data_IF_374646826095
#
_entry.id   IF_374646826095
#
_cell.length_a   1.000
_cell.length_b   1.000
_cell.length_c   1.000
_cell.angle_alpha   90.00
_cell.angle_beta   90.00
_cell.angle_gamma   90.00
#
_symmetry.space_group_name_H-M   'P 1'
#
loop_
_entity.id
_entity.type
_entity.pdbx_description
1 polymer ?
#
# COMPACT_ATOMS: atom_id res chain seq x y z
N UNK A 1 -15.56 -7.48 5.24
CA UNK A 1 -16.76 -8.67 3.86
C UNK A 1 -16.50 -9.03 2.74
N UNK A 2 -17.30 -9.63 1.91
CA UNK A 2 -17.14 -10.79 1.05
C UNK A 2 -17.62 -12.04 1.15
N UNK A 3 -18.01 -12.85 0.27
CA UNK A 3 -18.54 -13.74 -0.24
C UNK A 3 -17.98 -14.96 0.82
N UNK A 4 -17.20 -14.91 1.15
CA UNK A 4 -16.91 -15.96 2.46
C UNK A 4 -17.38 -15.54 3.94
N UNK A 5 -17.56 -14.36 4.16
CA UNK A 5 -18.42 -13.70 5.70
C UNK A 5 -19.74 -14.53 5.65
N UNK A 6 -20.05 -15.02 4.44
CA UNK A 6 -21.22 -16.12 4.87
C UNK A 6 -21.20 -17.47 5.21
N UNK A 7 -19.81 -18.30 5.15
CA UNK A 7 -19.87 -19.06 5.61
C UNK A 7 -20.13 -19.03 7.47
N UNK A 8 -20.91 -20.13 8.33
CA UNK A 8 -21.60 -19.94 9.72
C UNK A 8 -19.88 -20.05 10.62
N UNK A 9 -18.92 -20.88 9.85
CA UNK A 9 -17.99 -20.98 11.11
C UNK A 9 -17.08 -19.85 10.89
N UNK A 10 -17.06 -18.93 9.95
CA UNK A 10 -16.52 -17.98 9.75
C UNK A 10 -16.81 -16.58 10.17
N UNK A 11 -18.66 -16.72 10.38
CA UNK A 11 -19.42 -15.72 11.14
C UNK A 11 -19.04 -15.80 12.77
N UNK A 12 -19.40 -17.60 13.27
CA UNK A 12 -19.24 -17.66 14.33
C UNK A 12 -17.82 -17.20 15.33
N UNK A 13 -16.86 -17.69 14.03
CA UNK A 13 -15.18 -17.51 15.06
C UNK A 13 -14.90 -15.72 15.27
N UNK A 14 -15.60 -15.20 14.20
CA UNK A 14 -15.13 -13.43 14.50
C UNK A 14 -16.33 -12.87 15.45
N UNK A 15 -17.82 -13.81 15.64
CA UNK A 15 -18.28 -13.24 16.82
C UNK A 15 -17.70 -13.38 18.58
N UNK A 16 -16.86 -14.59 18.11
CA UNK A 16 -16.26 -15.21 19.68
C UNK A 16 -14.97 -13.73 19.75
N UNK A 17 -14.19 -13.88 19.02
CA UNK A 17 -12.97 -13.01 19.05
C UNK A 17 -13.50 -11.76 18.87
N UNK A 18 -14.42 -11.06 18.36
CA UNK A 18 -14.86 -9.30 18.73
C UNK A 18 -15.61 -9.63 19.69
N UNK A 19 -15.64 -10.84 20.37
CA UNK A 19 -16.71 -10.58 22.20
C UNK A 19 -18.24 -10.12 21.85
N UNK A 20 -18.76 -10.28 20.50
CA UNK A 20 -20.30 -9.39 20.18
C UNK A 20 -21.36 -10.65 19.59
N UNK A 21 -22.10 -10.33 20.21
CA UNK A 21 -23.67 -11.75 20.06
C UNK A 21 -23.60 -11.60 18.41
N UNK A 22 -23.87 -10.42 17.47
CA UNK A 22 -24.53 -10.39 16.75
C UNK A 22 -23.93 -9.42 15.68
N UNK A 23 -23.64 -10.15 14.30
CA UNK A 23 -23.20 -9.37 13.17
C UNK A 23 -23.89 -8.63 12.63
N UNK A 24 -23.63 -7.68 12.39
CA UNK A 24 -24.60 -6.86 10.87
C UNK A 24 -24.61 -7.59 9.57
N UNK A 25 -26.12 -7.47 9.01
CA UNK A 25 -26.37 -8.62 8.26
C UNK A 25 -27.11 -7.51 7.24
N UNK A 26 -27.65 -6.20 7.53
CA UNK A 26 -28.25 -5.67 6.83
C UNK A 26 -28.03 -5.29 5.51
N UNK A 27 -26.96 -5.63 4.90
CA UNK A 27 -26.29 -5.50 3.36
C UNK A 27 -25.82 -6.89 2.94
N UNK A 28 -25.83 -6.86 1.93
CA UNK A 28 -25.15 -8.00 0.87
C UNK A 28 -23.56 -8.21 1.33
N UNK A 29 -22.72 -9.14 1.77
CA UNK A 29 -21.23 -8.48 1.86
C UNK A 29 -20.39 -8.08 0.60
N UNK A 30 -21.40 -8.44 -0.73
CA UNK A 30 -20.74 -8.64 -1.90
C UNK A 30 -21.33 -7.21 -2.38
N UNK A 31 -22.12 -7.03 -2.23
CA UNK A 31 -23.03 -5.65 -2.79
C UNK A 31 -22.80 -4.08 -1.79
N UNK A 32 -22.06 -4.73 -0.47
CA UNK A 32 -21.13 -3.59 0.16
C UNK A 32 -19.85 -3.06 -0.41
N UNK A 33 -19.24 -4.00 -0.69
CA UNK A 33 -17.50 -3.70 -1.17
C UNK A 33 -18.30 -3.18 -2.96
N UNK A 34 -19.15 -3.56 -3.91
CA UNK A 34 -19.03 -3.05 -4.74
C UNK A 34 -19.89 -1.70 -4.45
N UNK A 35 -20.69 -1.01 -3.95
CA UNK A 35 -21.05 -0.09 -3.24
C UNK A 35 -20.31 0.57 -3.11
N UNK A 36 -19.58 0.60 -2.15
CA UNK A 36 -17.96 1.17 -1.61
C UNK A 36 -17.59 1.83 -2.26
N UNK A 37 -16.57 0.70 -3.65
CA UNK A 37 -15.95 0.88 -4.25
C UNK A 37 -16.60 1.69 -5.71
N UNK A 38 -17.66 1.30 -5.82
CA UNK A 38 -18.63 3.64 -6.92
C UNK A 38 -18.68 4.32 -5.85
N UNK A 39 -18.75 4.12 -4.87
CA UNK A 39 -18.67 5.69 -3.83
C UNK A 39 -17.39 6.10 -4.12
N UNK A 40 -16.22 5.04 -3.78
CA UNK A 40 -15.24 5.77 -3.75
C UNK A 40 -14.69 6.57 -5.10
N UNK A 41 -15.15 5.87 -6.11
CA UNK A 41 -14.65 5.94 -7.67
C UNK A 41 -15.52 7.45 -8.19
N UNK A 42 -17.01 7.85 -7.24
CA UNK A 42 -17.57 9.07 -7.60
C UNK A 42 -16.71 9.92 -6.94
N UNK A 43 -16.32 10.16 -5.48
CA UNK A 43 -15.75 10.83 -5.07
C UNK A 43 -14.73 11.18 -5.81
N UNK A 44 -13.33 10.31 -6.09
CA UNK A 44 -12.52 10.36 -6.80
C UNK A 44 -12.50 10.80 -8.34
N UNK A 45 -13.48 10.95 -9.08
CA UNK A 45 -14.22 11.70 -10.38
C UNK A 45 -14.84 13.28 -9.74
N UNK A 46 -14.36 13.67 -8.95
CA UNK A 46 -15.14 15.22 -7.96
C UNK A 46 -16.84 15.16 -8.04
N UNK A 47 -17.35 14.16 -8.26
CA UNK A 47 -18.52 14.37 -8.32
C UNK A 47 -18.98 14.48 -6.74
N UNK A 48 -19.52 15.78 -6.41
CA UNK A 48 -19.85 16.47 -5.60
C UNK A 48 -21.66 16.35 -5.48
N UNK A 49 -21.84 15.82 -4.61
CA UNK A 49 -23.29 16.27 -4.42
C UNK A 49 -24.27 17.08 -4.83
N UNK A 50 -25.22 17.15 -5.81
CA UNK A 50 -25.98 18.53 -6.29
C UNK A 50 -26.53 18.80 -5.04
N UNK A 51 -27.08 18.50 -3.89
CA UNK A 51 -27.35 18.83 -2.50
C UNK A 51 -26.53 19.60 -1.59
N UNK A 52 -25.29 19.45 -2.31
CA UNK A 52 -24.17 19.76 -0.70
C UNK A 52 -24.24 19.04 0.89
N UNK A 53 -24.96 18.22 0.32
CA UNK A 53 -24.81 17.31 2.15
C UNK A 53 -24.09 16.37 2.26
N UNK A 54 -22.93 16.23 1.24
CA UNK A 54 -22.23 14.66 1.47
C UNK A 54 -20.96 15.37 1.72
N UNK A 55 -20.75 15.52 3.23
CA UNK A 55 -19.14 15.37 3.89
C UNK A 55 -18.51 13.87 3.91
N UNK A 56 -18.02 13.76 2.80
CA UNK A 56 -17.54 12.02 3.18
C UNK A 56 -16.10 12.76 2.67
N UNK A 57 -15.38 12.13 3.35
CA UNK A 57 -13.61 12.18 3.94
C UNK A 57 -13.21 10.87 3.85
N UNK A 58 -12.12 10.44 2.75
CA UNK A 58 -11.83 9.61 2.68
C UNK A 58 -10.34 9.27 3.13
N UNK A 59 -9.99 8.91 3.89
CA UNK A 59 -8.60 8.44 4.25
C UNK A 59 -7.83 7.41 4.19
N UNK A 60 -6.69 7.14 3.37
CA UNK A 60 -6.20 5.92 3.17
C UNK A 60 -4.55 6.13 3.82
N UNK A 61 -4.50 4.96 4.77
CA UNK A 61 -3.32 4.95 5.23
C UNK A 61 -2.43 3.54 4.71
N UNK A 62 -0.97 3.59 5.02
CA UNK A 62 -0.31 2.53 4.98
C UNK A 62 -0.64 1.33 5.61
N UNK A 63 -0.18 0.22 4.97
CA UNK A 63 -0.58 -1.33 5.56
C UNK A 63 1.09 -1.68 6.15
N UNK A 64 1.58 -1.14 5.82
CA UNK A 64 3.44 -1.75 6.16
C UNK A 64 4.40 -0.72 5.66
N UNK A 65 5.51 -0.91 6.66
CA UNK A 65 6.28 0.21 6.14
C UNK A 65 6.90 -0.19 5.36
N UNK A 66 7.74 0.60 4.62
CA UNK A 66 8.41 1.15 3.16
C UNK A 66 9.50 1.99 4.17
N UNK A 67 10.71 1.83 3.72
CA UNK A 67 12.06 1.58 4.38
C UNK A 67 13.42 0.87 3.27
N UNK A 68 14.76 1.14 3.95
CA UNK A 68 15.56 0.46 3.67
C UNK A 68 16.26 -0.82 4.20
N UNK A 69 16.66 -1.75 3.86
CA UNK A 69 17.83 -3.15 4.68
C UNK A 69 18.78 -2.28 4.44
N UNK A 70 19.31 -1.82 6.15
CA UNK A 70 21.03 -2.07 5.90
C UNK A 70 21.78 -3.04 6.44
N UNK A 71 22.70 -3.41 5.14
CA UNK A 71 23.56 -4.52 5.60
C UNK A 71 22.92 -5.68 5.83
N UNK A 72 21.92 -6.09 5.25
CA UNK A 72 21.13 -7.18 5.13
C UNK A 72 20.44 -7.73 5.94
N UNK A 73 20.38 -7.28 7.61
CA UNK A 73 20.06 -7.69 8.49
C UNK A 73 18.96 -6.75 9.63
N UNK A 74 19.16 -5.64 9.15
CA UNK A 74 18.09 -4.51 9.50
C UNK A 74 17.90 -3.13 8.77
N UNK A 75 16.04 -3.75 8.91
CA UNK A 75 15.43 -2.88 8.30
C UNK A 75 15.20 -1.34 8.79
N UNK A 76 15.57 -0.11 8.00
CA UNK A 76 14.98 1.29 8.90
C UNK A 76 13.79 1.91 8.21
N UNK A 77 12.50 1.68 8.90
CA UNK A 77 11.76 2.35 8.59
C UNK A 77 11.84 3.75 7.20
N UNK A 78 11.31 4.37 6.81
CA UNK A 78 11.29 5.65 6.25
C UNK A 78 9.87 6.48 5.84
N UNK A 79 9.29 5.24 5.80
CA UNK A 79 7.52 5.72 5.59
C UNK A 79 7.48 4.62 6.74
N UNK A 80 6.51 4.70 7.84
CA UNK A 80 6.15 3.81 8.54
C UNK A 80 4.75 3.50 7.98
N UNK A 81 4.32 2.33 8.83
CA UNK A 81 2.80 1.90 8.40
C UNK A 81 2.16 2.81 9.58
N UNK A 82 0.81 2.58 9.27
CA UNK A 82 -0.19 3.62 9.51
C UNK A 82 -0.37 5.07 9.44
N UNK A 83 0.56 5.25 8.60
CA UNK A 83 0.80 6.90 7.86
C UNK A 83 -0.30 7.25 7.00
N UNK A 84 -0.74 8.38 6.67
CA UNK A 84 -1.62 8.77 5.73
C UNK A 84 -0.76 9.13 4.56
N UNK A 85 -2.07 8.48 3.77
CA UNK A 85 -1.41 8.49 1.93
C UNK A 85 -2.22 9.67 1.15
N UNK A 86 -1.32 10.74 0.80
CA UNK A 86 -0.61 10.78 0.10
C UNK A 86 0.72 10.84 1.14
N UNK A 87 2.58 10.13 1.21
CA UNK A 87 3.00 10.36 2.37
C UNK A 87 4.58 10.85 1.34
N UNK A 88 5.43 11.69 1.85
CA UNK A 88 6.68 11.42 1.61
C UNK A 88 7.44 12.19 2.58
N UNK A 89 8.93 10.84 3.18
CA UNK A 89 9.70 11.53 3.50
C UNK A 89 11.52 11.02 3.27
N UNK A 90 12.30 12.10 4.15
CA UNK A 90 13.24 12.19 3.44
C UNK A 90 14.37 11.34 4.57
N UNK A 91 15.18 10.76 4.66
CA UNK A 91 15.92 9.91 5.71
C UNK A 91 17.54 10.92 5.35
N UNK A 92 17.98 11.67 6.48
CA UNK A 92 19.38 12.43 6.24
C UNK A 92 20.28 11.92 7.35
N UNK A 93 21.47 10.70 6.97
CA UNK A 93 22.14 10.10 8.11
C UNK A 93 23.50 10.85 8.05
N UNK A 94 24.26 10.99 8.99
CA UNK A 94 25.67 11.53 8.34
C UNK A 94 26.51 10.92 7.80
N UNK A 95 27.00 10.97 6.64
CA UNK A 95 28.16 9.59 6.18
C UNK A 95 27.32 8.89 5.48
N UNK A 96 26.03 8.85 4.93
CA UNK A 96 25.02 8.02 4.01
C UNK A 96 24.53 8.84 3.18
N UNK A 97 24.15 8.61 2.34
CA UNK A 97 23.41 9.51 0.94
C UNK A 97 22.35 9.84 1.46
N UNK A 98 21.41 11.29 1.16
CA UNK A 98 20.22 11.57 1.68
C UNK A 98 19.07 10.52 0.59
N UNK A 99 18.24 10.02 1.58
CA UNK A 99 16.96 9.30 0.62
C UNK A 99 16.01 9.60 0.73
N UNK A 100 14.96 10.07 -0.30
CA UNK A 100 13.87 10.73 -0.24
C UNK A 100 13.43 9.36 -0.93
N UNK A 101 11.92 8.89 -0.35
CA UNK A 101 10.84 8.34 -0.63
C UNK A 101 9.32 9.04 -0.54
N UNK A 102 8.79 8.91 -1.68
CA UNK A 102 7.43 9.43 -1.69
C UNK A 102 6.68 8.04 -2.23
N UNK A 103 5.28 8.57 -1.89
CA UNK A 103 4.44 7.58 -2.49
C UNK A 103 2.75 8.16 -2.29
N UNK A 104 2.19 7.87 -3.42
CA UNK A 104 0.89 8.10 -3.44
C UNK A 104 0.10 7.03 -4.09
N UNK A 105 -1.21 7.44 -4.36
CA UNK A 105 -2.43 6.51 -5.24
C UNK A 105 -2.69 7.64 -6.16
N UNK A 106 -2.68 7.31 -7.56
CA UNK A 106 -3.04 7.79 -8.55
C UNK A 106 -4.69 7.86 -9.02
N UNK A 107 -5.33 8.72 -9.54
CA UNK A 107 -6.84 8.18 -10.19
C UNK A 107 -6.95 6.95 -10.51
N UNK A 108 -6.14 6.27 -11.17
CA UNK A 108 -6.56 4.93 -11.74
C UNK A 108 -5.96 3.72 -10.63
N UNK A 109 -6.10 4.12 -9.38
CA UNK A 109 -6.10 2.77 -8.35
C UNK A 109 -4.84 2.49 -7.97
N UNK A 110 -3.63 3.24 -9.10
CA UNK A 110 -2.23 2.35 -8.98
C UNK A 110 -1.68 3.39 -7.72
N UNK A 111 -0.83 2.35 -6.70
CA UNK A 111 -0.10 2.51 -6.07
C UNK A 111 0.85 2.98 -6.51
N UNK A 112 1.27 4.46 -6.17
CA UNK A 112 3.32 4.47 -7.17
C UNK A 112 3.97 4.88 -5.75
N UNK A 113 5.10 4.39 -6.30
CA UNK A 113 5.95 4.58 -5.24
C UNK A 113 7.33 4.82 -5.19
N UNK A 114 8.02 6.48 -5.30
CA UNK A 114 9.55 6.89 -5.77
C UNK A 114 10.29 6.90 -4.64
N UNK A 115 11.15 6.09 -4.93
CA UNK A 115 12.88 6.42 -3.98
C UNK A 115 13.87 6.86 -4.77
N UNK A 116 14.79 7.88 -4.25
CA UNK A 116 15.77 8.41 -4.98
C UNK A 116 16.60 8.52 -3.90
N UNK A 117 18.30 8.76 -4.25
CA UNK A 117 19.25 8.87 -2.99
C UNK A 117 20.40 9.85 -3.71
N UNK A 118 20.65 10.78 -3.00
CA UNK A 118 21.47 11.79 -3.28
C UNK A 118 22.42 11.70 -2.33
N UNK A 119 23.97 11.70 -2.75
CA UNK A 119 25.31 11.33 -2.33
C UNK A 119 26.07 13.01 -1.60
N UNK A 120 26.19 12.81 -0.31
CA UNK A 120 26.57 14.16 -0.08
C UNK A 120 28.07 14.90 -0.60
N UNK A 121 28.64 13.39 -1.65
CA UNK A 121 30.79 13.97 -1.76
C UNK A 121 29.73 14.64 -3.16
N UNK A 122 28.97 14.75 -3.94
CA UNK A 122 28.69 15.12 -5.23
C UNK A 122 27.28 15.69 -5.43
N UNK A 123 27.16 16.98 -5.23
CA UNK A 123 25.36 17.45 -5.69
C UNK A 123 25.13 17.21 -7.00
N UNK A 124 25.63 16.11 -7.73
CA UNK A 124 24.39 15.45 -8.87
C UNK A 124 23.67 14.48 -7.96
N UNK A 125 22.67 13.96 -8.34
CA UNK A 125 21.81 13.32 -8.00
C UNK A 125 22.40 11.93 -8.48
N UNK A 126 22.14 10.87 -7.88
CA UNK A 126 22.71 9.50 -8.31
C UNK A 126 20.99 9.04 -8.36
N UNK A 127 20.62 9.05 -9.30
CA UNK A 127 19.23 8.79 -10.03
C UNK A 127 19.23 7.34 -9.97
N UNK A 128 18.59 6.52 -9.42
CA UNK A 128 18.07 5.12 -9.27
C UNK A 128 16.85 5.57 -9.31
N UNK A 129 15.99 6.46 -10.00
CA UNK A 129 14.17 6.26 -9.72
C UNK A 129 13.75 5.58 -9.94
N UNK A 130 13.30 4.40 -8.95
CA UNK A 130 12.65 3.16 -8.55
C UNK A 130 11.04 3.69 -8.62
N UNK A 131 10.40 3.46 -9.90
CA UNK A 131 9.09 3.70 -9.49
C UNK A 131 8.18 2.12 -9.30
N UNK A 132 7.71 1.93 -8.68
CA UNK A 132 7.13 0.83 -8.43
C UNK A 132 5.32 0.92 -8.54
N UNK A 133 4.98 0.27 -9.72
CA UNK A 133 3.20 0.10 -9.59
C UNK A 133 2.59 -1.87 -9.18
N UNK A 134 1.99 -1.02 -8.47
CA UNK A 134 1.71 -2.57 -7.97
C UNK A 134 0.45 -2.83 -9.21
N UNK A 135 0.33 -4.25 -10.01
CA UNK A 135 -0.50 -4.87 -10.52
C UNK A 135 -1.78 -4.50 -10.18
N UNK A 136 -2.69 -3.69 -11.48
CA UNK A 136 -4.48 -3.81 -11.15
C UNK A 136 -4.38 -5.34 -11.38
N UNK A 137 -4.66 -5.93 -10.07
CA UNK A 137 -5.80 -7.26 -10.46
C UNK A 137 -7.05 -7.36 -10.72
N UNK A 138 -6.73 -8.04 -12.19
CA UNK A 138 -7.84 -8.58 -12.60
C UNK A 138 -7.96 -9.54 -13.74
N UNK A 139 -7.31 -10.76 -12.81
CA UNK A 139 -6.63 -11.95 -14.06
C UNK A 139 -7.60 -13.43 -13.37
N UNK A 140 -8.56 -12.86 -12.93
CA UNK A 140 -9.32 -14.01 -12.29
C UNK A 140 -9.57 -15.25 -10.97
N UNK A 141 -8.10 -14.96 -10.88
CA UNK A 141 -7.22 -15.48 -9.85
C UNK A 141 -7.50 -15.03 -8.09
N UNK A 142 -8.13 -15.38 -6.99
CA UNK A 142 -8.49 -14.76 -5.92
C UNK A 142 -6.39 -15.17 -5.36
N UNK A 143 -6.18 -13.99 -4.71
CA UNK A 143 -4.96 -14.19 -4.28
C UNK A 143 -4.75 -14.72 -3.02
N UNK A 144 -3.90 -16.39 -3.59
CA UNK A 144 -3.22 -16.87 -2.35
C UNK A 144 -1.96 -16.38 -2.09
N UNK A 145 -1.49 -16.45 -0.69
CA UNK A 145 -0.17 -16.08 -0.11
C UNK A 145 1.01 -16.87 -1.19
N UNK A 146 0.96 -18.27 -1.59
CA UNK A 146 1.23 -18.67 -2.83
C UNK A 146 1.46 -17.95 -4.08
N UNK A 147 0.76 -17.55 -4.82
CA UNK A 147 0.97 -16.60 -5.73
C UNK A 147 1.40 -15.38 -5.63
N UNK A 148 1.42 -14.96 -4.52
CA UNK A 148 2.02 -13.68 -4.27
C UNK A 148 3.85 -13.98 -3.64
N UNK A 149 4.02 -15.13 -3.27
CA UNK A 149 5.55 -15.91 -2.85
C UNK A 149 5.56 -16.08 -4.29
N UNK A 150 5.46 -16.05 -5.36
CA UNK A 150 5.51 -16.83 -6.39
C UNK A 150 6.22 -16.03 -7.63
N UNK A 151 4.96 -15.28 -7.30
CA UNK A 151 5.49 -13.50 -7.98
C UNK A 151 6.60 -12.56 -7.74
N UNK A 152 6.71 -11.95 -6.66
CA UNK A 152 7.67 -11.50 -6.11
C UNK A 152 8.93 -12.05 -5.19
N UNK A 153 8.74 -13.20 -5.06
CA UNK A 153 10.11 -14.19 -3.52
C UNK A 153 8.84 -14.30 -2.29
N UNK A 154 9.93 -14.63 -1.47
CA UNK A 154 9.93 -14.90 -0.23
C UNK A 154 10.46 -13.37 0.72
N UNK A 155 10.70 -12.14 -0.02
CA UNK A 155 11.61 -11.19 0.38
C UNK A 155 10.76 -10.70 -1.10
N UNK A 156 9.90 -9.58 -0.93
CA UNK A 156 9.53 -8.23 -2.23
C UNK A 156 10.92 -7.33 -2.50
N UNK A 157 11.50 -8.66 -3.37
CA UNK A 157 12.81 -8.40 -4.50
C UNK A 157 12.99 -6.84 -4.77
N UNK A 158 13.37 -6.30 -4.15
CA UNK A 158 14.09 -4.96 -4.09
C UNK A 158 15.03 -5.06 -5.24
N UNK A 159 15.32 -4.78 -6.10
CA UNK A 159 16.17 -5.06 -7.27
C UNK A 159 17.66 -4.43 -6.76
N UNK A 160 18.96 -5.06 -6.18
CA UNK A 160 19.99 -4.45 -5.40
C UNK A 160 20.82 -4.11 -6.83
N UNK A 161 20.80 -3.04 -7.23
CA UNK A 161 22.18 -2.79 -7.97
C UNK A 161 23.33 -3.23 -7.56
N UNK A 162 23.37 -4.55 -7.99
CA UNK A 162 25.18 -4.64 -7.75
C UNK A 162 26.22 -4.30 -8.34
N UNK A 163 27.11 -3.02 -7.31
CA UNK A 163 27.79 -2.10 -8.31
C UNK A 163 28.94 -3.24 -8.73
N UNK A 164 29.58 -3.34 -9.68
CA UNK A 164 30.37 -3.89 -10.32
C UNK A 164 31.69 -3.17 -9.88
N UNK A 165 32.23 -3.87 -9.06
CA UNK A 165 33.65 -3.52 -8.77
C UNK A 165 34.54 -4.06 -9.82
N UNK A 166 34.51 -2.53 -10.88
CA UNK A 166 36.04 -3.05 -11.94
C UNK A 166 37.02 -2.35 -10.43
N UNK A 167 38.25 -3.91 -10.66
CA UNK A 167 39.37 -3.29 -10.56
C UNK A 167 40.14 -3.48 -12.38
#
# INVERSE_FOLDING_TARGET
MGGCSNIPKVKSLVLELCKKDEAYMEMDPLEAVVCSAALEGAVASGVSDLLGSLDLLTIQVIPQSLGIDVDGHTFVPIIPRNMTMPARKEMCTKGIPEISVCMDLDASNVLRVFAGAVSPQTHQPVMPFLEVRMPTVDDGHGWCVEALVKMYGSALDLSILQKKMQQ
#
